data_IF_363302682480
#
_entry.id   IF_363302682480
#
_cell.length_a   1.000
_cell.length_b   1.000
_cell.length_c   1.000
_cell.angle_alpha   90.00
_cell.angle_beta   90.00
_cell.angle_gamma   90.00
#
_symmetry.space_group_name_H-M   'P 1'
#
loop_
_entity.id
_entity.type
_entity.pdbx_description
1 polymer ?
#
# COMPACT_ATOMS: atom_id res chain seq x y z
N UNK A 1 11.48 -11.30 -21.64
CA UNK A 1 10.20 -10.55 -20.75
C UNK A 1 9.80 -9.29 -20.97
N UNK A 2 8.75 -9.72 -20.78
CA UNK A 2 7.39 -8.31 -21.01
C UNK A 2 7.54 -7.24 -20.00
N UNK A 3 7.14 -6.33 -20.83
CA UNK A 3 7.84 -5.03 -19.82
C UNK A 3 6.51 -4.51 -19.59
N UNK A 4 6.45 -4.11 -18.41
CA UNK A 4 5.06 -2.60 -18.16
C UNK A 4 5.46 -1.42 -17.05
N UNK A 5 5.10 -0.71 -17.59
CA UNK A 5 5.68 1.08 -17.68
C UNK A 5 4.76 1.14 -16.25
N UNK A 6 5.30 1.75 -15.54
CA UNK A 6 4.34 2.08 -14.24
C UNK A 6 4.09 3.75 -14.52
N UNK A 7 2.64 3.75 -14.51
CA UNK A 7 1.82 5.29 -14.74
C UNK A 7 0.88 5.67 -13.55
N UNK A 8 1.60 6.98 -12.80
CA UNK A 8 0.99 7.98 -12.02
C UNK A 8 0.83 9.26 -11.58
N UNK A 9 0.66 9.62 -10.77
CA UNK A 9 0.58 11.23 -10.82
C UNK A 9 1.74 11.68 -9.86
N UNK A 10 2.83 12.76 -10.51
CA UNK A 10 4.27 12.93 -10.13
C UNK A 10 3.71 14.62 -9.90
N UNK A 11 3.34 15.45 -10.86
CA UNK A 11 3.18 16.81 -10.72
C UNK A 11 2.08 17.46 -9.98
N UNK A 12 2.87 18.48 -8.64
CA UNK A 12 2.32 18.81 -7.94
C UNK A 12 2.32 18.05 -6.42
N UNK A 13 3.10 17.01 -6.43
CA UNK A 13 3.13 16.26 -5.21
C UNK A 13 4.66 16.24 -4.49
N UNK A 14 5.03 15.71 -3.30
CA UNK A 14 5.97 16.51 -2.95
C UNK A 14 7.20 14.98 -3.56
N UNK A 15 8.16 15.95 -3.85
CA UNK A 15 9.27 14.71 -4.64
C UNK A 15 9.47 13.14 -3.85
N UNK A 16 9.97 13.09 -3.00
CA UNK A 16 9.43 12.23 -1.69
C UNK A 16 9.24 10.86 -2.11
N UNK A 17 6.89 11.30 -2.09
CA UNK A 17 5.82 10.68 -2.12
C UNK A 17 6.28 9.83 -3.43
N UNK A 18 6.53 10.70 -4.24
CA UNK A 18 6.65 10.48 -5.65
C UNK A 18 7.47 9.37 -5.92
N UNK A 19 8.91 9.16 -5.57
CA UNK A 19 9.89 8.06 -5.79
C UNK A 19 9.28 7.20 -4.92
N UNK A 20 8.91 7.24 -3.57
CA UNK A 20 8.76 6.23 -3.23
C UNK A 20 7.35 5.70 -3.60
N UNK A 21 6.36 6.00 -4.43
CA UNK A 21 5.09 5.14 -4.76
C UNK A 21 5.87 4.41 -6.02
N UNK A 22 6.58 4.78 -6.81
CA UNK A 22 6.80 4.63 -8.16
C UNK A 22 8.28 3.39 -8.20
N UNK A 23 9.18 3.66 -6.96
CA UNK A 23 9.66 2.64 -6.24
C UNK A 23 9.16 1.19 -5.89
N UNK A 24 7.99 1.88 -5.07
CA UNK A 24 7.19 0.46 -4.44
C UNK A 24 6.58 -0.02 -5.59
N UNK A 25 6.29 0.40 -6.51
CA UNK A 25 6.04 -0.47 -7.59
C UNK A 25 6.84 -1.04 -8.60
N UNK A 26 8.07 -0.54 -8.83
CA UNK A 26 8.98 -1.15 -9.64
C UNK A 26 9.52 -2.64 -8.37
N UNK A 27 9.56 -2.12 -7.53
CA UNK A 27 10.16 -3.16 -6.58
C UNK A 27 8.69 -4.37 -6.20
N UNK A 28 7.24 -3.80 -6.10
CA UNK A 28 6.35 -5.26 -6.19
C UNK A 28 6.56 -6.06 -7.94
N UNK A 29 6.28 -5.67 -8.96
CA UNK A 29 6.69 -6.13 -10.27
C UNK A 29 8.06 -6.90 -10.23
N UNK A 30 8.91 -6.10 -10.25
CA UNK A 30 10.73 -6.77 -9.88
C UNK A 30 10.61 -8.19 -9.23
N UNK A 31 9.83 -8.11 -8.13
CA UNK A 31 9.41 -9.77 -7.59
C UNK A 31 8.51 -10.96 -7.86
N UNK A 32 7.04 -10.04 -8.54
CA UNK A 32 6.36 -11.03 -9.64
C UNK A 32 6.92 -11.48 -11.02
N UNK A 33 7.24 -12.33 -10.92
CA UNK A 33 7.92 -13.09 -12.18
C UNK A 33 7.41 -13.12 -13.47
N UNK A 34 6.88 -11.99 -13.37
CA UNK A 34 5.87 -12.18 -14.91
C UNK A 34 6.20 -10.65 -15.84
N UNK A 35 6.91 -9.68 -15.17
CA UNK A 35 7.13 -8.20 -15.90
C UNK A 35 8.25 -7.63 -15.51
N UNK A 36 9.26 -6.93 -16.40
CA UNK A 36 10.24 -6.06 -16.39
C UNK A 36 9.25 -4.65 -16.18
N UNK A 37 9.50 -4.22 -15.07
CA UNK A 37 9.29 -2.47 -14.23
C UNK A 37 10.20 -1.74 -15.13
N UNK A 38 9.22 -0.87 -16.27
CA UNK A 38 9.70 0.33 -16.01
C UNK A 38 9.76 1.67 -15.89
N UNK A 39 10.28 2.36 -14.77
CA UNK A 39 9.86 3.41 -13.81
C UNK A 39 10.18 4.73 -14.55
N UNK A 40 9.19 5.92 -15.56
CA UNK A 40 9.41 6.84 -15.82
C UNK A 40 10.35 7.80 -15.30
N UNK A 41 10.31 7.93 -13.75
CA UNK A 41 11.29 8.74 -13.06
C UNK A 41 12.70 8.49 -13.71
N UNK A 42 13.18 7.73 -14.52
CA UNK A 42 14.49 7.45 -14.88
C UNK A 42 14.41 7.36 -16.85
N UNK A 43 13.56 8.36 -17.21
CA UNK A 43 13.78 8.65 -18.45
C UNK A 43 14.91 9.29 -19.12
N UNK A 44 15.41 9.67 -18.29
CA UNK A 44 17.15 10.48 -18.68
C UNK A 44 17.10 12.12 -18.62
N UNK A 45 15.31 12.70 -18.51
CA UNK A 45 15.55 14.19 -18.87
C UNK A 45 15.87 14.61 -17.33
N UNK A 46 16.59 15.59 -16.59
CA UNK A 46 16.90 16.49 -15.56
C UNK A 46 15.81 17.00 -15.13
N UNK A 47 15.50 17.52 -14.07
CA UNK A 47 13.96 17.72 -13.47
C UNK A 47 13.72 18.85 -13.46
N UNK A 48 14.27 19.89 -14.01
CA UNK A 48 14.21 21.22 -15.11
C UNK A 48 13.52 21.50 -16.50
N UNK A 49 13.50 20.00 -16.91
CA UNK A 49 13.12 19.99 -18.19
C UNK A 49 11.44 20.02 -17.96
N UNK A 50 10.85 20.14 -18.85
CA UNK A 50 9.81 21.01 -19.23
C UNK A 50 8.66 19.87 -19.04
N UNK A 51 7.31 20.15 -18.88
CA UNK A 51 6.47 18.82 -18.70
C UNK A 51 6.23 18.54 -19.96
N UNK A 52 6.47 19.16 -21.35
CA UNK A 52 6.22 18.35 -22.89
C UNK A 52 7.76 17.77 -23.26
N UNK A 53 8.83 17.89 -22.21
CA UNK A 53 9.57 16.82 -22.81
C UNK A 53 9.52 15.73 -22.24
N UNK A 54 9.53 16.23 -20.37
CA UNK A 54 9.37 14.52 -19.83
C UNK A 54 7.90 13.75 -20.56
N UNK A 55 6.97 14.47 -21.08
CA UNK A 55 5.89 13.84 -21.31
C UNK A 55 6.53 12.90 -22.90
N UNK A 56 6.97 13.47 -23.94
CA UNK A 56 7.64 13.13 -25.01
C UNK A 56 8.62 11.64 -24.47
N UNK A 57 9.42 12.14 -23.43
CA UNK A 57 10.46 10.74 -23.36
C UNK A 57 9.36 9.86 -22.78
N UNK A 58 8.74 9.77 -21.82
CA UNK A 58 7.66 8.77 -21.15
C UNK A 58 6.72 7.84 -22.24
N UNK A 59 6.46 8.96 -23.41
CA UNK A 59 5.57 7.92 -23.98
C UNK A 59 6.09 7.34 -25.40
N UNK A 60 7.85 7.67 -25.45
CA UNK A 60 8.72 6.54 -25.71
C UNK A 60 9.05 5.36 -25.44
N UNK A 61 9.23 5.71 -23.79
CA UNK A 61 9.09 4.50 -22.88
C UNK A 61 8.00 3.23 -23.11
N UNK A 62 6.45 4.25 -22.59
CA UNK A 62 5.24 3.08 -22.70
C UNK A 62 5.74 2.70 -24.16
N UNK A 63 5.90 2.79 -25.41
CA UNK A 63 5.73 2.44 -26.45
C UNK A 63 6.71 0.81 -26.62
N UNK A 64 7.44 1.56 -25.82
CA UNK A 64 8.50 0.18 -25.58
C UNK A 64 7.68 -0.99 -24.74
N UNK A 65 7.16 -0.90 -24.37
CA UNK A 65 6.36 -1.52 -23.10
C UNK A 65 5.08 -2.58 -23.55
N UNK A 66 4.75 -3.75 -22.95
CA UNK A 66 3.79 -4.82 -22.97
C UNK A 66 2.44 -4.34 -22.73
N UNK A 67 2.88 -3.93 -21.27
CA UNK A 67 1.50 -3.39 -20.31
C UNK A 67 1.85 -2.19 -19.71
N UNK A 68 0.68 -1.79 -19.03
CA UNK A 68 0.84 -0.60 -18.06
C UNK A 68 0.17 -0.45 -16.63
N UNK A 69 1.13 -0.40 -15.50
CA UNK A 69 0.53 -0.49 -14.36
C UNK A 69 0.12 1.12 -13.67
N UNK A 70 -1.01 1.18 -13.57
CA UNK A 70 -1.72 2.46 -13.36
C UNK A 70 -1.79 2.51 -11.71
N UNK A 71 -0.71 3.81 -11.01
CA UNK A 71 -0.66 3.84 -9.78
C UNK A 71 -2.26 4.58 -9.23
N UNK A 72 -2.01 4.73 -8.01
CA UNK A 72 -3.48 5.09 -7.02
C UNK A 72 -3.01 6.76 -7.41
N UNK A 73 -4.87 7.47 -7.93
CA UNK A 73 -4.83 8.60 -8.39
C UNK A 73 -4.19 8.68 -9.97
N UNK A 74 -4.14 7.89 -10.77
CA UNK A 74 -3.64 8.24 -11.83
C UNK A 74 -5.41 8.79 -12.36
N UNK A 75 -6.17 9.10 -12.75
CA UNK A 75 -7.05 9.61 -12.96
C UNK A 75 -7.59 10.90 -12.78
N UNK A 76 -6.65 11.77 -11.58
CA UNK A 76 -6.18 13.19 -11.49
C UNK A 76 -4.69 13.81 -11.92
N UNK A 77 -4.13 12.57 -12.63
CA UNK A 77 -2.80 13.11 -13.22
C UNK A 77 -3.35 13.44 -14.34
N UNK A 78 -2.55 14.13 -15.09
CA UNK A 78 -2.82 15.21 -16.87
C UNK A 78 -2.35 13.82 -17.68
N UNK A 79 -0.91 13.52 -17.11
CA UNK A 79 -0.18 12.57 -17.97
C UNK A 79 -0.39 11.08 -17.98
N UNK A 80 -0.72 10.78 -16.86
CA UNK A 80 -1.32 9.32 -16.50
C UNK A 80 -2.38 8.87 -17.30
N UNK A 81 -3.12 10.09 -17.35
CA UNK A 81 -4.55 9.95 -18.44
C UNK A 81 -4.79 9.40 -19.82
N UNK A 82 -2.97 11.06 -20.67
CA UNK A 82 -2.68 10.85 -21.76
C UNK A 82 -2.44 8.97 -22.26
N UNK A 83 -1.50 8.65 -21.10
CA UNK A 83 -1.04 7.16 -21.26
C UNK A 83 -1.78 6.00 -20.73
N UNK A 84 -2.72 6.11 -20.20
CA UNK A 84 -4.25 5.00 -20.02
C UNK A 84 -4.59 5.33 -21.31
N UNK A 85 -4.81 6.21 -22.06
CA UNK A 85 -5.76 6.22 -23.17
C UNK A 85 -4.98 5.95 -24.50
N UNK A 86 -3.84 5.73 -24.38
CA UNK A 86 -2.51 5.54 -25.35
C UNK A 86 -2.68 3.92 -25.29
N UNK A 87 -2.57 3.54 -23.91
CA UNK A 87 -2.65 1.76 -23.70
C UNK A 87 -3.55 1.37 -24.28
N UNK A 88 -4.90 2.18 -23.84
CA UNK A 88 -6.22 1.56 -24.49
C UNK A 88 -6.46 1.21 -25.80
N UNK A 89 -6.09 2.17 -26.24
CA UNK A 89 -5.96 2.19 -27.74
C UNK A 89 -5.41 1.44 -28.67
N UNK A 90 -4.20 1.29 -28.21
CA UNK A 90 -2.71 -0.12 -28.46
C UNK A 90 -3.25 -0.97 -28.13
N UNK A 91 -4.40 -1.77 -27.31
CA UNK A 91 -5.00 -3.07 -26.58
C UNK A 91 -3.67 -3.42 -26.04
N UNK A 92 -3.08 -2.51 -25.14
CA UNK A 92 -2.01 -3.17 -23.98
C UNK A 92 -2.71 -3.58 -22.78
N UNK A 93 -2.00 -4.72 -21.96
CA UNK A 93 -2.44 -4.82 -21.01
C UNK A 93 -2.67 -4.05 -19.42
N UNK A 94 -3.48 -3.10 -19.01
CA UNK A 94 -3.56 -3.05 -18.15
C UNK A 94 -3.73 -3.12 -16.80
N UNK A 95 -3.14 -2.89 -15.79
CA UNK A 95 -3.01 -3.30 -14.77
C UNK A 95 -3.27 -1.99 -13.59
N UNK A 96 -4.17 -2.22 -12.75
CA UNK A 96 -3.92 -0.79 -11.66
C UNK A 96 -3.45 -1.42 -10.76
N UNK A 97 -3.04 -0.38 -10.20
CA UNK A 97 -2.21 -0.53 -8.16
C UNK A 97 -3.98 -1.01 -7.79
N UNK A 98 -3.69 -2.40 -7.21
CA UNK A 98 -4.87 -2.41 -6.34
C UNK A 98 -4.65 -1.71 -5.37
N UNK A 99 -5.64 -0.89 -4.71
CA UNK A 99 -5.66 -0.77 -3.30
C UNK A 99 -5.07 -2.10 -2.42
N UNK A 100 -4.02 -1.90 -2.19
CA UNK A 100 -3.76 -3.06 -1.22
C UNK A 100 -4.31 -4.02 -0.39
N UNK A 101 -5.27 -4.48 -1.30
CA UNK A 101 -6.25 -5.03 0.23
C UNK A 101 -5.77 -6.32 0.02
N UNK A 102 -4.50 -6.16 1.21
CA UNK A 102 -3.88 -7.32 2.01
C UNK A 102 -5.18 -7.57 2.64
N UNK A 103 -6.47 -7.05 2.99
CA UNK A 103 -7.98 -6.77 3.50
C UNK A 103 -8.34 -8.51 2.26
N UNK A 104 -8.06 -8.78 1.60
CA UNK A 104 -8.53 -10.01 0.95
C UNK A 104 -8.20 -11.13 1.58
N UNK A 105 -6.90 -11.30 2.28
CA UNK A 105 -6.23 -12.60 2.52
C UNK A 105 -5.84 -12.74 4.10
N UNK A 106 -6.20 -11.53 4.68
CA UNK A 106 -6.07 -11.32 6.24
C UNK A 106 -6.61 -12.25 6.78
N UNK A 107 -6.44 -13.61 7.16
CA UNK A 107 -6.74 -14.19 8.25
C UNK A 107 -6.81 -14.07 9.73
N UNK A 108 -7.66 -12.54 10.03
CA UNK A 108 -7.90 -12.33 10.98
C UNK A 108 -7.91 -13.39 12.26
N UNK A 109 -8.42 -14.72 11.97
CA UNK A 109 -8.60 -15.91 13.15
C UNK A 109 -7.47 -16.39 13.48
N UNK A 110 -6.37 -16.26 12.29
CA UNK A 110 -4.98 -16.76 13.32
C UNK A 110 -4.32 -15.63 14.69
N UNK A 111 -4.93 -14.85 15.10
CA UNK A 111 -5.00 -13.91 16.30
C UNK A 111 -6.06 -14.73 17.42
N UNK A 112 -6.91 -15.22 17.15
CA UNK A 112 -8.10 -15.63 18.24
C UNK A 112 -7.41 -17.10 19.30
N UNK A 113 -6.93 -17.16 18.77
CA UNK A 113 -6.59 -18.42 19.64
C UNK A 113 -5.24 -17.68 20.80
N UNK A 114 -4.43 -16.92 20.29
CA UNK A 114 -2.85 -16.12 20.90
C UNK A 114 -3.72 -15.43 21.52
N UNK A 115 -4.71 -15.10 21.70
CA UNK A 115 -5.37 -13.58 22.43
C UNK A 115 -6.39 -14.15 22.83
N UNK A 116 -6.97 -15.26 23.09
CA UNK A 116 -8.12 -15.66 23.82
C UNK A 116 -8.97 -14.71 23.40
N UNK A 117 -9.63 -14.68 21.98
CA UNK A 117 -10.58 -13.34 21.18
C UNK A 117 -11.63 -14.50 20.64
N UNK A 118 -12.73 -14.30 20.55
CA UNK A 118 -13.74 -14.87 19.06
C UNK A 118 -13.44 -14.08 18.06
N UNK A 119 -13.09 -14.26 16.69
CA UNK A 119 -13.74 -13.84 15.62
C UNK A 119 -14.26 -12.43 15.26
N UNK A 120 -15.66 -12.65 16.43
CA UNK A 120 -16.65 -11.89 16.99
C UNK A 120 -15.84 -10.67 17.38
N UNK A 121 -15.17 -10.83 18.51
CA UNK A 121 -14.56 -9.88 19.71
C UNK A 121 -13.68 -9.20 18.36
N UNK A 122 -12.51 -9.62 17.71
CA UNK A 122 -11.74 -8.92 17.08
C UNK A 122 -12.76 -8.13 16.13
N UNK A 123 -13.73 -8.05 15.44
CA UNK A 123 -14.35 -7.38 14.31
C UNK A 123 -15.65 -6.08 15.22
N UNK A 124 -16.14 -6.93 16.13
CA UNK A 124 -16.82 -5.99 17.56
C UNK A 124 -16.47 -4.33 17.78
N UNK A 125 -17.44 -3.52 17.67
CA UNK A 125 -17.32 -2.40 17.91
C UNK A 125 -17.25 -1.95 19.44
N UNK A 126 -16.85 -3.18 20.03
CA UNK A 126 -17.02 -2.95 21.75
C UNK A 126 -15.99 -2.36 21.79
N UNK A 127 -16.20 -1.51 23.14
CA UNK A 127 -15.17 -0.52 23.56
C UNK A 127 -14.71 -1.07 25.28
N UNK A 128 -15.12 -2.45 25.09
CA UNK A 128 -15.26 -2.95 26.63
C UNK A 128 -13.54 -2.96 26.44
N UNK A 129 -12.36 -2.61 27.69
CA UNK A 129 -11.07 -2.79 28.12
C UNK A 129 -10.48 -4.26 26.95
N UNK A 130 -11.59 -4.94 27.96
CA UNK A 130 -10.92 -6.76 27.65
C UNK A 130 -10.82 -7.20 26.02
N UNK A 131 -11.62 -6.45 25.36
CA UNK A 131 -11.81 -6.80 24.29
C UNK A 131 -10.45 -6.00 23.08
N UNK A 132 -10.93 -4.95 23.56
CA UNK A 132 -10.64 -3.20 22.69
C UNK A 132 -9.19 -3.43 22.73
N UNK A 133 -7.94 -3.82 23.87
CA UNK A 133 -6.68 -3.33 23.76
C UNK A 133 -6.25 -4.80 22.97
N UNK A 134 -6.83 -6.17 23.23
CA UNK A 134 -6.31 -7.13 22.40
C UNK A 134 -6.93 -6.43 20.46
N UNK A 135 -7.50 -6.29 20.33
CA UNK A 135 -8.02 -5.81 19.01
C UNK A 135 -6.96 -4.33 18.78
N UNK A 136 -6.30 -3.67 19.62
CA UNK A 136 -5.55 -2.39 19.21
C UNK A 136 -4.34 -3.27 18.70
N UNK A 137 -3.65 -4.30 19.90
CA UNK A 137 -2.58 -4.48 19.45
C UNK A 137 -2.46 -5.66 17.86
N UNK A 138 -3.58 -6.30 17.60
CA UNK A 138 -4.15 -6.68 16.01
C UNK A 138 -3.41 -5.81 15.45
N UNK A 139 -4.13 -4.70 15.33
CA UNK A 139 -3.66 -3.63 14.70
C UNK A 139 -2.35 -3.17 14.23
N UNK A 140 -1.96 -2.62 15.50
CA UNK A 140 -0.24 -2.56 15.82
C UNK A 140 0.37 -3.53 14.95
N UNK A 141 0.42 -4.57 15.34
CA UNK A 141 1.25 -5.89 14.76
C UNK A 141 0.55 -6.11 13.13
N UNK A 142 -0.19 -5.95 12.64
CA UNK A 142 -0.28 -5.46 11.11
C UNK A 142 0.62 -4.77 10.60
N UNK A 143 0.27 -3.47 11.05
CA UNK A 143 0.86 -1.97 10.92
C UNK A 143 2.14 -1.74 10.58
N UNK A 144 2.99 -2.81 12.23
CA UNK A 144 4.62 -2.55 12.08
C UNK A 144 5.37 -4.01 11.98
N UNK A 145 4.62 -5.32 12.01
CA UNK A 145 5.50 -6.38 12.09
C UNK A 145 4.97 -6.86 10.77
N UNK A 146 3.99 -6.76 9.99
CA UNK A 146 3.76 -7.27 8.95
C UNK A 146 3.18 -6.42 7.53
N UNK A 147 3.65 -4.64 7.64
CA UNK A 147 4.00 -3.72 6.96
C UNK A 147 2.94 -3.34 6.36
N UNK A 148 1.50 -3.54 6.88
CA UNK A 148 -0.03 -3.37 6.26
C UNK A 148 -0.35 -2.05 6.49
N UNK A 149 -0.91 -1.46 5.14
CA UNK A 149 -1.30 -0.59 5.17
C UNK A 149 -2.66 0.27 6.24
N UNK A 150 -2.40 1.63 6.69
CA UNK A 150 -3.70 1.81 7.93
C UNK A 150 -4.90 2.04 7.36
N UNK A 151 -5.38 2.14 6.34
CA UNK A 151 -6.47 1.78 5.07
C UNK A 151 -6.98 0.55 4.46
N UNK A 152 -6.27 -0.42 4.93
CA UNK A 152 -6.52 -2.11 4.25
C UNK A 152 -6.72 -2.66 5.41
N UNK A 153 -5.94 -2.60 6.54
CA UNK A 153 -6.24 -2.28 8.30
C UNK A 153 -7.69 -2.21 8.68
N UNK A 154 -7.98 -1.14 8.39
CA UNK A 154 -9.08 -0.25 7.89
C UNK A 154 -10.38 -1.29 7.41
N UNK A 155 -10.08 -1.46 6.20
CA UNK A 155 -10.60 -2.26 5.76
C UNK A 155 -11.26 -3.62 6.10
N UNK A 156 -10.07 -4.56 6.49
CA UNK A 156 -10.58 -5.50 7.54
C UNK A 156 -11.56 -5.53 8.53
N UNK A 157 -11.10 -4.47 9.49
CA UNK A 157 -11.53 -4.47 10.86
C UNK A 157 -13.06 -3.73 10.56
N UNK A 158 -13.37 -3.13 9.34
CA UNK A 158 -14.51 -2.11 9.19
C UNK A 158 -14.64 -1.09 9.99
N UNK A 159 -13.77 -0.38 10.19
CA UNK A 159 -13.31 0.57 10.85
C UNK A 159 -12.42 1.56 10.14
N UNK A 160 -12.90 2.93 10.57
CA UNK A 160 -12.08 4.43 10.05
C UNK A 160 -10.57 4.27 10.25
N UNK A 161 -9.88 4.71 8.75
CA UNK A 161 -8.25 4.98 8.93
C UNK A 161 -7.73 5.28 9.94
N UNK A 162 -8.48 6.82 10.63
CA UNK A 162 -8.12 7.57 12.02
C UNK A 162 -8.41 6.46 13.03
N UNK A 163 -9.36 5.66 13.22
CA UNK A 163 -9.30 5.13 14.27
C UNK A 163 -7.87 3.94 14.42
N UNK A 164 -7.68 3.46 13.10
CA UNK A 164 -6.57 2.33 12.58
C UNK A 164 -5.63 3.15 13.53
N UNK A 165 -4.96 4.64 13.35
CA UNK A 165 -4.11 5.76 13.41
C UNK A 165 -4.05 5.79 14.71
N UNK A 166 -4.70 6.03 15.54
CA UNK A 166 -5.24 6.82 17.14
C UNK A 166 -5.07 4.95 17.76
N UNK A 167 -5.15 4.08 17.36
CA UNK A 167 -4.92 2.11 17.64
C UNK A 167 -3.37 2.21 17.90
N UNK A 168 -2.89 2.23 16.72
CA UNK A 168 -1.01 1.89 16.43
C UNK A 168 -0.33 3.01 17.49
N UNK A 169 -1.00 4.28 17.46
CA UNK A 169 0.07 4.99 18.10
C UNK A 169 -0.18 4.92 19.74
N UNK A 170 -1.31 4.58 20.25
CA UNK A 170 -1.42 4.21 21.66
C UNK A 170 -0.88 2.91 21.68
N UNK A 171 -0.68 1.94 21.08
CA UNK A 171 0.09 0.45 21.85
C UNK A 171 1.18 0.55 21.72
N UNK A 172 1.54 1.74 20.95
CA UNK A 172 3.23 1.94 21.01
C UNK A 172 3.66 3.08 21.80
N UNK A 173 2.54 3.63 22.64
CA UNK A 173 3.03 4.29 23.50
C UNK A 173 3.09 3.63 24.63
N UNK A 174 2.24 2.34 24.43
CA UNK A 174 2.30 1.16 26.14
C UNK A 174 3.25 0.65 26.12
N UNK A 175 3.94 0.36 24.62
CA UNK A 175 5.26 -1.10 24.70
C UNK A 175 6.13 0.25 25.18
N UNK A 176 6.46 1.53 24.94
CA UNK A 176 7.42 2.38 25.98
C UNK A 176 7.33 2.21 26.75
N UNK A 177 5.93 2.65 27.57
CA UNK A 177 6.03 2.24 28.67
C UNK A 177 6.07 1.51 29.61
N UNK A 178 6.53 0.41 28.40
CA UNK A 178 6.42 -1.25 29.04
C UNK A 178 5.71 -1.99 30.35
N UNK A 179 4.32 -1.47 29.52
CA UNK A 179 2.59 -1.71 29.73
C UNK A 179 2.95 -3.49 29.73
N UNK A 180 2.90 -4.16 30.91
CA UNK A 180 3.27 -6.01 31.13
C UNK A 180 2.08 -6.65 29.77
N UNK A 181 0.55 -6.12 29.82
CA UNK A 181 -0.27 -6.91 29.16
C UNK A 181 0.17 -6.93 28.18
N UNK A 182 0.51 -5.75 27.72
CA UNK A 182 0.01 -5.18 26.36
C UNK A 182 1.32 -6.12 25.50
N UNK A 183 3.05 -6.27 26.02
CA UNK A 183 4.19 -6.57 26.09
C UNK A 183 4.11 -7.99 25.96
N UNK A 184 3.47 -8.49 26.49
CA UNK A 184 2.58 -10.65 26.56
C UNK A 184 1.84 -10.59 25.63
N UNK A 185 0.86 -9.81 24.95
CA UNK A 185 0.40 -10.00 23.72
C UNK A 185 0.80 -9.66 22.52
N UNK A 186 1.80 -8.84 22.44
CA UNK A 186 2.61 -8.28 21.69
C UNK A 186 3.34 -9.56 21.07
N UNK A 187 4.26 -10.02 22.22
CA UNK A 187 4.89 -11.41 22.34
C UNK A 187 4.52 -13.04 21.68
N UNK A 188 2.94 -13.05 21.96
CA UNK A 188 2.39 -13.77 21.65
C UNK A 188 2.10 -14.24 19.89
N UNK A 189 2.11 -12.97 19.94
CA UNK A 189 1.72 -12.75 17.87
C UNK A 189 2.61 -12.60 16.94
N UNK A 190 4.06 -12.20 17.70
CA UNK A 190 5.17 -12.00 17.00
C UNK A 190 5.51 -12.39 16.03
N UNK A 191 5.40 -13.56 15.59
CA UNK A 191 6.01 -14.58 15.00
C UNK A 191 4.58 -15.40 13.80
N UNK A 192 3.30 -14.49 14.00
CA UNK A 192 2.56 -14.25 12.87
C UNK A 192 2.96 -14.13 11.58
#
# INVERSE_FOLDING_TARGET
MKKIYISGPISGLPLDKVKQAFNDAEIHHALGMDYEPVNPLNNGLPTNATWEEHMRADLKLLLDCDAIYMLEGWEKSRGARIEYALGVDLKMYIQYQQKYSHALNLDLSIYAEPLNLTLSDILSRCRKIRCMIPRQVIMYHLRYNRNISIVDIGRAFNLDHSTISNATIKIGSLIQAKDKEVLEMVEKIKAL
#
